data_IF_706093085841
#
_entry.id   IF_706093085841
#
_cell.length_a   1.000
_cell.length_b   1.000
_cell.length_c   1.000
_cell.angle_alpha   90.00
_cell.angle_beta   90.00
_cell.angle_gamma   90.00
#
_symmetry.space_group_name_H-M   'P 1'
#
loop_
_entity.id
_entity.type
_entity.pdbx_description
1 polymer ?
#
# COMPACT_ATOMS: atom_id res chain seq x y z
N UNK A 1 -27.70 -47.35 -10.53
CA UNK A 1 -27.82 -46.33 -9.87
C UNK A 1 -26.46 -46.42 -8.22
N UNK A 2 -25.34 -46.95 -8.37
CA UNK A 2 -24.53 -46.73 -7.88
C UNK A 2 -23.63 -45.73 -7.49
N UNK A 3 -22.94 -45.24 -9.14
CA UNK A 3 -22.21 -44.40 -9.81
C UNK A 3 -23.04 -42.96 -9.36
N UNK A 4 -24.29 -43.25 -9.92
CA UNK A 4 -25.14 -41.70 -9.29
C UNK A 4 -24.93 -41.25 -7.72
N UNK A 5 -24.94 -42.51 -7.02
CA UNK A 5 -24.67 -42.26 -5.38
C UNK A 5 -23.33 -41.44 -4.97
N UNK A 6 -22.30 -42.72 -5.71
CA UNK A 6 -20.76 -42.31 -5.65
C UNK A 6 -21.02 -40.69 -6.03
N UNK A 7 -21.15 -40.56 -7.36
CA UNK A 7 -21.05 -39.00 -7.49
C UNK A 7 -21.53 -38.21 -6.89
N UNK A 8 -22.83 -37.96 -5.74
CA UNK A 8 -23.25 -37.12 -5.49
C UNK A 8 -22.56 -36.97 -3.78
N UNK A 9 -21.72 -38.61 -3.30
CA UNK A 9 -21.21 -38.24 -2.16
C UNK A 9 -19.47 -37.50 -2.72
N UNK A 10 -19.51 -37.73 -3.63
CA UNK A 10 -18.42 -37.20 -3.65
C UNK A 10 -18.36 -35.44 -3.92
N UNK A 11 -19.46 -35.46 -5.00
CA UNK A 11 -19.99 -33.94 -4.86
C UNK A 11 -19.99 -32.94 -3.64
N UNK A 12 -20.76 -33.78 -2.72
CA UNK A 12 -20.70 -33.11 -1.17
C UNK A 12 -19.45 -33.07 -0.69
N UNK A 13 -18.86 -33.79 -0.56
CA UNK A 13 -17.53 -34.00 -0.08
C UNK A 13 -16.31 -32.84 -0.70
N UNK A 14 -16.47 -32.62 -1.63
CA UNK A 14 -16.08 -31.41 -2.54
C UNK A 14 -16.59 -30.06 -1.74
N UNK A 15 -18.15 -29.97 -2.02
CA UNK A 15 -18.33 -29.15 -1.68
C UNK A 15 -17.78 -28.41 -0.18
N UNK A 16 -18.08 -29.40 0.84
CA UNK A 16 -17.74 -29.16 2.05
C UNK A 16 -16.61 -28.84 2.14
N UNK A 17 -15.42 -29.71 1.48
CA UNK A 17 -13.83 -29.02 1.65
C UNK A 17 -13.87 -27.64 1.00
N UNK A 18 -14.62 -27.61 -0.01
CA UNK A 18 -14.63 -25.72 -0.60
C UNK A 18 -15.10 -24.98 0.49
N UNK A 19 -15.95 -25.31 1.03
CA UNK A 19 -16.33 -24.38 2.10
C UNK A 19 -15.62 -23.87 3.29
N UNK A 20 -14.88 -25.26 4.03
CA UNK A 20 -14.05 -25.18 4.66
C UNK A 20 -12.90 -24.12 4.33
N UNK A 21 -12.08 -24.86 3.04
CA UNK A 21 -11.43 -23.83 2.48
C UNK A 21 -11.39 -22.60 2.44
N UNK A 22 -12.48 -21.70 1.95
CA UNK A 22 -12.88 -21.00 1.86
C UNK A 22 -12.99 -20.08 3.10
N UNK A 23 -13.93 -20.55 4.24
CA UNK A 23 -13.50 -20.10 5.60
C UNK A 23 -12.54 -19.43 6.11
N UNK A 24 -11.57 -20.35 5.83
CA UNK A 24 -10.46 -20.82 6.08
C UNK A 24 -9.27 -19.72 5.48
N UNK A 25 -9.42 -19.74 4.14
CA UNK A 25 -9.13 -18.51 3.65
C UNK A 25 -9.89 -17.04 4.02
N UNK A 26 -10.53 -16.52 4.38
CA UNK A 26 -11.56 -15.80 4.55
C UNK A 26 -11.08 -15.26 5.86
N UNK A 27 -10.79 -16.13 7.18
CA UNK A 27 -10.62 -15.90 8.38
C UNK A 27 -9.40 -15.26 8.34
N UNK A 28 -8.16 -16.21 7.42
CA UNK A 28 -6.95 -15.65 7.60
C UNK A 28 -6.51 -13.88 7.49
N UNK A 29 -7.55 -14.48 6.20
CA UNK A 29 -7.79 -12.53 5.45
C UNK A 29 -8.31 -11.60 6.48
N UNK A 30 -9.70 -11.61 6.89
CA UNK A 30 -10.06 -10.78 7.82
C UNK A 30 -9.67 -10.96 9.06
N UNK A 31 -10.13 -11.76 9.52
CA UNK A 31 -9.60 -12.25 11.15
C UNK A 31 -8.26 -12.55 12.10
N UNK A 32 -7.71 -12.59 11.49
CA UNK A 32 -6.21 -13.39 11.77
C UNK A 32 -5.05 -12.14 11.84
N UNK A 33 -4.47 -11.37 12.88
CA UNK A 33 -3.35 -10.81 12.51
C UNK A 33 -2.32 -11.64 12.18
N UNK A 34 -2.11 -11.33 11.04
CA UNK A 34 -1.24 -11.59 10.24
C UNK A 34 0.64 -11.70 10.56
N UNK A 35 0.79 -12.92 11.22
CA UNK A 35 2.09 -13.41 11.47
C UNK A 35 2.56 -13.82 9.79
N UNK A 36 4.07 -13.46 9.23
CA UNK A 36 5.03 -13.60 8.27
C UNK A 36 4.91 -14.90 7.40
N UNK A 37 4.21 -16.13 8.80
CA UNK A 37 4.49 -17.26 8.26
C UNK A 37 3.17 -17.73 7.84
N UNK A 38 2.20 -17.06 7.80
CA UNK A 38 0.29 -17.93 7.91
C UNK A 38 -0.12 -17.03 6.67
N UNK A 39 -0.01 -17.10 5.72
CA UNK A 39 0.01 -16.56 4.68
C UNK A 39 -1.38 -16.98 3.48
N UNK A 40 -2.01 -16.14 3.05
CA UNK A 40 -3.82 -16.63 2.50
C UNK A 40 -2.91 -16.90 1.22
N UNK A 41 -3.15 -18.35 0.09
CA UNK A 41 -2.36 -18.92 -0.81
C UNK A 41 -3.63 -18.10 -1.90
N UNK A 42 -4.82 -18.30 -1.59
CA UNK A 42 -5.93 -17.43 -2.72
C UNK A 42 -6.03 -16.13 -2.39
N UNK A 43 -5.87 -15.40 -1.40
CA UNK A 43 -5.78 -14.01 -1.83
C UNK A 43 -4.76 -13.37 -2.31
N UNK A 44 -3.45 -14.16 -2.22
CA UNK A 44 -2.50 -13.84 -3.21
C UNK A 44 -2.28 -13.87 -4.29
N UNK A 45 -2.72 -15.11 -4.39
CA UNK A 45 -2.94 -15.50 -5.92
C UNK A 45 -3.50 -14.90 -6.85
N UNK A 46 -4.65 -14.44 -6.29
CA UNK A 46 -5.43 -13.48 -6.77
C UNK A 46 -5.28 -11.92 -6.98
N UNK A 47 -4.36 -11.41 -5.98
CA UNK A 47 -4.20 -10.24 -6.57
C UNK A 47 -3.03 -10.47 -7.14
N UNK A 48 -1.67 -11.31 -7.14
CA UNK A 48 -0.71 -11.52 -8.63
C UNK A 48 -1.57 -11.65 -9.63
N UNK A 49 -2.18 -12.51 -9.77
CA UNK A 49 -3.39 -12.93 -11.04
C UNK A 49 -3.94 -11.40 -11.61
N UNK A 50 -4.40 -11.13 -10.71
CA UNK A 50 -5.31 -9.72 -11.42
C UNK A 50 -4.36 -8.36 -11.55
N UNK A 51 -3.20 -8.30 -10.79
CA UNK A 51 -1.69 -7.67 -11.22
C UNK A 51 -1.05 -7.09 -11.91
N UNK A 52 -0.79 -7.97 -12.53
CA UNK A 52 -0.19 -8.46 -13.71
C UNK A 52 -0.49 -7.69 -14.64
N UNK A 53 -1.85 -8.44 -15.39
CA UNK A 53 -2.62 -7.77 -16.45
C UNK A 53 -2.82 -6.54 -16.40
N UNK A 54 -3.46 -5.37 -14.99
CA UNK A 54 -3.29 -4.39 -14.83
C UNK A 54 -2.34 -3.37 -15.17
N UNK A 55 -1.36 -3.90 -14.23
CA UNK A 55 -0.01 -3.15 -14.94
C UNK A 55 0.68 -3.12 -16.48
N UNK A 56 -0.10 -4.18 -17.27
CA UNK A 56 0.11 -3.92 -18.61
C UNK A 56 -0.25 -3.11 -19.35
N UNK A 57 -2.03 -3.32 -19.09
CA UNK A 57 -2.75 -1.95 -19.40
C UNK A 57 -2.10 -1.06 -19.18
N UNK A 58 -1.96 -0.26 -17.54
CA UNK A 58 -1.08 0.76 -17.16
C UNK A 58 -0.33 1.37 -18.06
N UNK A 59 0.67 0.53 -18.22
CA UNK A 59 1.88 0.84 -18.85
C UNK A 59 1.99 0.94 -20.66
N UNK A 60 0.54 0.76 -21.07
CA UNK A 60 0.08 1.25 -22.30
C UNK A 60 -1.01 2.71 -22.60
N UNK A 61 -1.09 3.50 -21.46
CA UNK A 61 -1.62 4.27 -21.27
C UNK A 61 -0.63 5.55 -21.07
N UNK A 62 -1.30 7.00 -21.59
CA UNK A 62 -0.53 7.95 -20.94
C UNK A 62 0.03 8.09 -19.50
N UNK A 63 0.71 8.85 -18.58
CA UNK A 63 0.94 8.81 -17.02
C UNK A 63 0.04 9.37 -16.19
N UNK A 64 -0.83 10.17 -16.63
CA UNK A 64 -2.18 10.75 -15.77
C UNK A 64 -3.17 9.46 -16.24
N UNK A 65 -3.21 9.18 -16.86
CA UNK A 65 -4.14 7.77 -17.34
C UNK A 65 -4.26 6.37 -16.79
N UNK A 66 -2.79 6.23 -16.45
CA UNK A 66 -1.54 5.29 -15.48
C UNK A 66 -1.91 5.34 -14.42
N UNK A 67 -1.71 6.46 -13.40
CA UNK A 67 -1.84 6.56 -12.54
C UNK A 67 -3.64 6.38 -12.14
N UNK A 68 -3.99 6.91 -12.62
CA UNK A 68 -5.74 6.80 -12.28
C UNK A 68 -6.33 5.62 -12.24
N UNK A 69 -5.67 4.67 -13.43
CA UNK A 69 -6.05 3.17 -13.63
C UNK A 69 -5.55 2.46 -12.35
N UNK A 70 -3.82 2.64 -12.41
CA UNK A 70 -3.28 2.04 -11.05
C UNK A 70 -3.68 2.48 -9.61
N UNK A 71 -4.28 3.51 -9.10
CA UNK A 71 -5.23 3.88 -8.27
C UNK A 71 -6.53 3.12 -8.14
N UNK A 72 -7.77 2.93 -9.16
CA UNK A 72 -8.77 2.00 -8.90
C UNK A 72 -8.00 0.54 -8.52
N UNK A 73 -6.96 0.22 -8.40
CA UNK A 73 -6.64 -1.51 -8.34
C UNK A 73 -6.74 -1.82 -7.00
N UNK A 74 -6.45 -1.11 -5.80
CA UNK A 74 -6.68 -1.16 -4.81
C UNK A 74 -8.07 -1.86 -4.20
N UNK A 75 -8.83 -0.63 -4.61
CA UNK A 75 -10.50 -0.76 -3.76
C UNK A 75 -11.05 -1.73 -4.33
N UNK A 76 -10.53 -2.26 -6.42
CA UNK A 76 -11.25 -3.39 -7.17
C UNK A 76 -10.60 -4.38 -6.51
N UNK A 77 -9.58 -4.59 -6.10
CA UNK A 77 -9.03 -5.71 -5.95
C UNK A 77 -9.20 -6.63 -4.95
N UNK A 78 -10.09 -5.42 -3.55
CA UNK A 78 -10.86 -6.07 -2.77
C UNK A 78 -11.92 -6.46 -2.85
N UNK A 79 -13.16 -5.60 -3.77
CA UNK A 79 -13.69 -6.26 -3.91
C UNK A 79 -14.20 -7.23 -4.87
N UNK A 80 -13.14 -7.86 -5.76
CA UNK A 80 -12.87 -8.98 -6.75
C UNK A 80 -12.53 -9.91 -5.68
N UNK A 81 -11.75 -9.88 -4.54
CA UNK A 81 -11.52 -10.33 -3.47
C UNK A 81 -12.73 -11.04 -2.45
N UNK A 82 -13.56 -10.24 -2.55
CA UNK A 82 -14.78 -10.33 -1.78
C UNK A 82 -16.24 -11.09 -2.68
N UNK A 83 -15.84 -11.05 -4.13
CA UNK A 83 -16.83 -11.37 -4.92
C UNK A 83 -16.28 -12.91 -4.98
N UNK A 84 -14.99 -13.29 -5.15
CA UNK A 84 -14.58 -15.08 -5.14
C UNK A 84 -14.53 -15.87 -4.02
N UNK A 85 -14.46 -14.68 -2.65
CA UNK A 85 -14.86 -15.56 -1.81
C UNK A 85 -16.61 -16.52 -1.89
N UNK A 86 -17.28 -14.54 -1.97
CA UNK A 86 -18.86 -15.25 -1.77
C UNK A 86 -18.86 -16.37 -2.99
N UNK A 87 -18.63 -16.12 -4.25
CA UNK A 87 -18.84 -17.14 -4.88
C UNK A 87 -18.50 -18.68 -4.93
N UNK A 88 -17.01 -18.95 -4.20
CA UNK A 88 -16.62 -19.58 -3.70
C UNK A 88 -17.19 -20.95 -2.85
N UNK A 89 -18.14 -19.36 -1.80
CA UNK A 89 -18.88 -20.08 -0.74
C UNK A 89 -20.67 -20.81 -1.33
N UNK A 90 -20.56 -19.67 -2.24
CA UNK A 90 -21.85 -20.77 -3.36
C UNK A 90 -21.85 -21.41 -3.58
N UNK A 91 -20.87 -21.79 -4.78
CA UNK A 91 -20.53 -23.20 -5.57
C UNK A 91 -20.05 -24.30 -4.26
N UNK A 92 -19.85 -24.34 -2.91
CA UNK A 92 -19.33 -24.85 -1.85
C UNK A 92 -20.76 -25.75 -1.52
N UNK A 93 -21.77 -24.51 -1.40
CA UNK A 93 -23.00 -24.70 -0.37
C UNK A 93 -24.17 -25.37 -1.37
N UNK A 94 -24.08 -24.79 -2.98
CA UNK A 94 -25.07 -25.50 -4.16
C UNK A 94 -24.48 -26.54 -4.18
N UNK A 95 -23.05 -27.54 -3.88
CA UNK A 95 -22.76 -28.62 -4.04
C UNK A 95 -23.12 -29.65 -2.98
N UNK A 96 -22.96 -28.91 -1.91
CA UNK A 96 -23.61 -29.65 -1.05
C UNK A 96 -24.81 -30.04 -0.91
N UNK A 97 -25.96 -29.02 -1.56
CA UNK A 97 -27.15 -29.13 -1.53
C UNK A 97 -27.50 -29.93 -2.31
N UNK A 98 -26.94 -30.07 -3.76
CA UNK A 98 -27.01 -30.99 -4.89
C UNK A 98 -26.84 -32.49 -4.34
N UNK A 99 -25.73 -32.73 -3.36
CA UNK A 99 -25.20 -33.95 -3.21
C UNK A 99 -26.53 -34.44 -2.52
N UNK A 100 -27.14 -33.85 -1.33
CA UNK A 100 -28.65 -33.95 0.14
C UNK A 100 -29.54 -34.24 -1.00
N UNK A 101 -30.43 -33.17 -1.75
CA UNK A 101 -31.12 -33.46 -2.52
C UNK A 101 -31.75 -33.55 -3.73
N UNK A 102 -30.45 -33.86 -5.11
CA UNK A 102 -30.64 -34.44 -5.95
C UNK A 102 -31.10 -33.08 -6.95
N UNK A 103 -31.44 -33.66 -8.34
CA UNK A 103 -32.11 -32.41 -9.21
C UNK A 103 -30.96 -32.00 -10.28
N UNK A 104 -31.73 -30.85 -10.94
CA UNK A 104 -30.18 -30.08 -11.69
C UNK A 104 -29.40 -29.53 -11.05
N UNK A 105 -28.43 -29.06 -11.19
CA UNK A 105 -27.22 -27.90 -10.13
C UNK A 105 -27.69 -26.75 -10.26
N UNK A 106 -27.88 -25.97 -11.61
CA UNK A 106 -28.41 -24.89 -11.82
C UNK A 106 -29.50 -24.15 -10.89
N UNK A 107 -30.24 -25.69 -10.71
CA UNK A 107 -31.69 -25.03 -9.59
C UNK A 107 -31.23 -25.10 -8.04
N UNK A 108 -30.27 -25.58 -7.65
CA UNK A 108 -29.96 -26.07 -6.50
C UNK A 108 -28.97 -24.52 -6.20
N UNK A 109 -28.10 -24.36 -7.28
CA UNK A 109 -26.96 -23.31 -7.11
C UNK A 109 -28.10 -21.76 -7.17
N UNK A 110 -28.95 -21.56 -8.23
CA UNK A 110 -29.77 -20.40 -7.73
C UNK A 110 -30.71 -20.20 -6.42
N UNK A 111 -30.87 -21.47 -5.42
CA UNK A 111 -31.82 -21.40 -4.55
C UNK A 111 -30.50 -21.29 -3.42
N UNK A 112 -29.60 -21.65 -2.86
CA UNK A 112 -28.38 -21.40 -2.25
C UNK A 112 -27.80 -19.73 -2.61
N UNK A 113 -28.08 -19.33 -4.17
CA UNK A 113 -26.85 -17.99 -4.17
C UNK A 113 -28.46 -16.88 -3.47
N UNK A 114 -29.74 -17.13 -3.32
CA UNK A 114 -31.07 -16.38 -2.96
C UNK A 114 -30.70 -17.03 -1.25
N UNK A 115 -30.91 -18.03 -0.83
CA UNK A 115 -30.22 -17.99 0.77
C UNK A 115 -29.60 -17.51 1.22
N UNK A 116 -28.25 -17.58 0.59
CA UNK A 116 -27.07 -16.80 1.35
C UNK A 116 -27.22 -15.34 1.25
N UNK A 117 -28.20 -14.72 -0.04
CA UNK A 117 -28.41 -13.31 0.27
C UNK A 117 -29.44 -12.93 1.17
N UNK A 118 -30.54 -13.13 1.12
CA UNK A 118 -31.97 -13.36 1.55
C UNK A 118 -32.67 -14.50 2.81
N UNK A 119 -31.70 -15.44 3.16
CA UNK A 119 -32.75 -16.35 4.17
C UNK A 119 -33.48 -16.62 3.90
N UNK A 120 -34.14 -16.71 2.35
CA UNK A 120 -35.87 -16.70 2.08
C UNK A 120 -35.98 -19.13 1.78
N UNK A 121 -36.97 -19.14 3.22
CA UNK A 121 -37.41 -20.75 2.76
C UNK A 121 -36.93 -21.79 2.72
N UNK A 122 -36.80 -22.18 4.31
CA UNK A 122 -36.69 -23.96 4.69
C UNK A 122 -37.64 -24.73 3.95
N UNK A 123 -37.32 -25.77 2.74
CA UNK A 123 -38.31 -26.43 2.42
C UNK A 123 -37.05 -27.55 2.28
N UNK A 124 -37.90 -29.09 2.26
CA UNK A 124 -37.60 -30.04 2.37
C UNK A 124 -37.03 -30.94 3.56
N UNK A 125 -35.99 -31.65 3.33
CA UNK A 125 -35.61 -32.69 4.36
C UNK A 125 -34.85 -31.96 5.61
N UNK A 126 -34.81 -32.56 7.00
CA UNK A 126 -34.07 -32.00 8.00
C UNK A 126 -32.48 -31.83 7.84
N UNK A 127 -32.23 -32.91 7.16
CA UNK A 127 -30.54 -32.75 6.27
C UNK A 127 -30.42 -31.44 5.80
N UNK A 128 -31.45 -31.00 4.80
CA UNK A 128 -31.32 -29.58 3.73
C UNK A 128 -31.11 -28.86 4.63
N UNK A 129 -32.87 -28.82 5.43
CA UNK A 129 -32.70 -27.50 6.59
C UNK A 129 -31.56 -27.27 7.49
N UNK A 130 -30.50 -27.92 7.90
CA UNK A 130 -29.93 -27.91 8.36
C UNK A 130 -27.98 -27.45 7.04
N UNK A 131 -28.15 -27.48 6.28
CA UNK A 131 -27.56 -27.10 5.76
C UNK A 131 -27.64 -25.69 5.19
N UNK A 132 -29.09 -25.12 4.90
CA UNK A 132 -29.93 -24.05 4.54
C UNK A 132 -29.38 -23.13 5.75
N UNK A 133 -29.57 -23.23 6.98
CA UNK A 133 -29.33 -22.45 8.20
C UNK A 133 -27.88 -22.24 7.97
N UNK A 134 -26.89 -23.42 7.80
CA UNK A 134 -25.78 -22.93 8.07
C UNK A 134 -25.34 -22.29 7.14
N UNK A 135 -25.59 -22.42 5.84
CA UNK A 135 -25.28 -21.29 4.88
C UNK A 135 -25.62 -19.90 4.95
N UNK A 136 -27.19 -19.95 5.29
CA UNK A 136 -27.42 -18.57 5.68
C UNK A 136 -26.74 -18.07 6.83
N UNK A 137 -26.11 -18.68 8.32
CA UNK A 137 -25.59 -18.11 9.42
C UNK A 137 -24.12 -17.72 8.67
N UNK A 138 -23.74 -18.41 7.92
CA UNK A 138 -21.96 -18.65 7.35
C UNK A 138 -22.39 -17.09 6.50
N UNK A 139 -23.20 -16.81 5.75
CA UNK A 139 -23.19 -15.36 4.78
C UNK A 139 -23.31 -14.43 5.34
N UNK A 140 -24.56 -14.33 6.73
CA UNK A 140 -24.35 -13.11 7.78
C UNK A 140 -23.17 -13.15 8.50
N UNK A 141 -22.54 -14.03 8.78
CA UNK A 141 -21.22 -13.99 9.64
C UNK A 141 -20.11 -13.23 9.06
N UNK A 142 -19.99 -13.91 7.48
CA UNK A 142 -19.34 -12.85 6.45
C UNK A 142 -19.66 -11.58 6.61
N UNK A 143 -20.72 -11.39 6.08
CA UNK A 143 -21.22 -9.85 6.08
C UNK A 143 -20.72 -8.83 7.17
N UNK A 144 -21.36 -9.18 8.70
CA UNK A 144 -20.88 -8.90 9.56
C UNK A 144 -19.36 -8.49 9.48
N UNK A 145 -18.35 -9.47 9.58
CA UNK A 145 -16.81 -9.32 9.62
C UNK A 145 -16.48 -8.18 8.75
N UNK A 146 -17.26 -8.38 7.04
CA UNK A 146 -16.48 -7.00 6.19
C UNK A 146 -17.14 -6.02 6.22
N UNK A 147 -17.97 -5.91 7.06
CA UNK A 147 -18.58 -4.30 7.53
C UNK A 147 -17.49 -4.35 8.37
N UNK A 148 -17.27 -4.86 9.59
CA UNK A 148 -16.48 -4.45 10.90
C UNK A 148 -14.93 -4.25 10.32
N UNK A 149 -14.32 -5.20 9.13
CA UNK A 149 -13.19 -4.83 8.57
C UNK A 149 -12.37 -3.64 7.82
N UNK A 150 -14.28 -3.30 7.26
CA UNK A 150 -13.67 -1.78 5.92
C UNK A 150 -13.25 -0.68 7.03
N UNK A 151 -14.10 -0.29 7.95
CA UNK A 151 -13.46 0.53 8.60
C UNK A 151 -12.38 1.08 9.39
N UNK A 152 -11.75 -0.44 9.44
CA UNK A 152 -10.05 -0.76 9.72
C UNK A 152 -9.45 -0.23 8.44
N UNK A 153 -9.40 -0.83 7.71
CA UNK A 153 -8.94 -0.64 6.28
C UNK A 153 -8.48 0.79 5.87
N UNK A 154 -9.98 1.69 5.85
CA UNK A 154 -10.17 2.76 5.73
C UNK A 154 -9.24 4.05 6.59
N UNK A 155 -9.33 3.37 8.24
CA UNK A 155 -8.26 3.99 9.04
C UNK A 155 -7.34 4.09 9.28
N UNK A 156 -6.58 2.76 8.61
CA UNK A 156 -5.47 3.04 8.32
C UNK A 156 -4.67 3.37 7.31
N UNK A 157 -5.77 3.46 5.86
CA UNK A 157 -5.40 4.13 4.49
C UNK A 157 -5.40 5.77 4.92
N UNK A 158 -6.35 6.14 6.23
CA UNK A 158 -6.37 7.59 6.13
C UNK A 158 -5.45 8.10 7.43
N UNK A 159 -4.67 7.51 8.41
CA UNK A 159 -3.68 7.93 9.01
C UNK A 159 -2.40 8.02 8.14
N UNK A 160 -1.93 6.79 7.67
CA UNK A 160 -1.03 6.76 6.31
C UNK A 160 -1.02 7.99 5.48
N UNK A 161 -1.87 8.20 4.95
CA UNK A 161 -2.15 9.56 4.03
C UNK A 161 -1.84 10.52 5.05
N UNK A 162 -2.27 10.88 5.58
CA UNK A 162 -2.20 12.13 7.09
C UNK A 162 -0.77 12.48 6.96
N UNK A 163 0.18 11.65 7.24
CA UNK A 163 1.23 11.77 7.51
C UNK A 163 2.40 12.02 6.48
N UNK A 164 1.81 11.59 4.78
CA UNK A 164 2.28 11.59 3.83
C UNK A 164 2.00 13.08 3.30
N UNK A 165 0.75 13.71 3.55
CA UNK A 165 0.46 14.90 3.15
C UNK A 165 1.52 15.75 4.22
N UNK A 166 1.32 15.50 5.53
CA UNK A 166 2.18 16.22 6.24
C UNK A 166 3.99 16.47 5.78
N UNK A 167 4.33 15.19 5.07
CA UNK A 167 5.30 15.49 5.03
C UNK A 167 5.79 16.09 3.60
N UNK A 168 4.97 16.24 2.32
CA UNK A 168 4.68 16.93 1.61
C UNK A 168 5.00 18.85 1.74
N UNK A 169 4.01 19.55 2.61
CA UNK A 169 4.50 20.69 3.35
C UNK A 169 5.96 20.78 3.78
N UNK A 170 6.76 19.70 3.94
CA UNK A 170 7.95 20.10 4.65
C UNK A 170 8.91 19.90 3.62
N UNK A 171 8.80 18.25 3.10
CA UNK A 171 9.81 18.23 1.87
C UNK A 171 9.88 18.33 1.07
N UNK A 172 8.62 19.05 0.21
CA UNK A 172 8.01 19.09 -1.50
C UNK A 172 7.18 17.60 -1.63
N UNK A 173 6.92 17.63 -3.23
CA UNK A 173 6.10 16.71 -3.52
C UNK A 173 6.52 16.56 -5.09
N UNK A 174 7.71 15.29 -5.39
CA UNK A 174 7.69 14.76 -4.07
C UNK A 174 8.76 15.06 -3.16
N UNK A 175 8.84 13.91 -1.88
CA UNK A 175 9.16 14.63 -1.11
C UNK A 175 11.15 14.04 -1.39
N UNK A 176 11.58 15.15 -0.83
CA UNK A 176 13.54 15.37 -1.05
C UNK A 176 14.11 15.06 -0.06
N UNK A 177 15.08 14.48 0.47
CA UNK A 177 15.56 14.69 1.47
C UNK A 177 17.44 15.62 1.99
N UNK A 178 17.29 16.15 0.70
CA UNK A 178 18.09 17.31 0.82
C UNK A 178 17.37 18.29 1.32
N UNK A 179 15.59 18.89 0.95
CA UNK A 179 15.02 19.72 1.54
C UNK A 179 14.66 19.69 2.83
N UNK A 180 14.59 18.51 3.12
CA UNK A 180 14.64 18.57 4.81
C UNK A 180 15.91 18.78 5.63
N UNK A 181 16.99 18.20 5.03
CA UNK A 181 18.51 18.65 5.70
C UNK A 181 18.71 20.05 5.74
N UNK A 182 18.44 20.72 4.65
CA UNK A 182 18.61 22.35 4.29
C UNK A 182 17.73 22.99 5.15
N UNK A 183 16.94 22.56 5.54
CA UNK A 183 15.65 23.29 6.07
C UNK A 183 16.11 22.88 7.70
N UNK A 184 16.91 21.72 8.21
CA UNK A 184 17.05 21.61 9.69
C UNK A 184 18.68 22.41 9.42
N UNK A 185 19.56 22.61 8.85
CA UNK A 185 20.87 23.11 8.86
C UNK A 185 20.75 24.68 8.74
N UNK A 186 19.67 25.09 7.90
CA UNK A 186 19.64 26.40 7.44
C UNK A 186 19.34 27.46 9.08
N UNK A 187 18.60 26.64 9.71
CA UNK A 187 18.32 27.79 10.74
C UNK A 187 18.59 27.02 12.20
N UNK A 188 19.33 26.00 12.19
CA UNK A 188 19.69 25.37 13.07
C UNK A 188 18.71 24.61 13.91
N UNK A 189 17.31 24.36 13.41
CA UNK A 189 16.38 23.72 13.48
C UNK A 189 16.61 21.95 13.70
N UNK A 190 17.53 22.04 14.42
CA UNK A 190 18.01 20.32 14.26
C UNK A 190 17.11 19.66 15.33
N UNK A 191 16.35 20.11 16.07
CA UNK A 191 15.44 19.62 17.58
C UNK A 191 13.99 19.51 16.90
N UNK A 192 14.28 20.17 15.91
CA UNK A 192 12.58 19.82 14.90
C UNK A 192 12.79 18.78 14.26
N UNK A 193 13.72 18.55 13.47
CA UNK A 193 14.42 17.38 12.96
C UNK A 193 13.97 16.14 13.97
N UNK A 194 14.81 15.85 14.60
CA UNK A 194 14.77 15.22 15.91
C UNK A 194 13.21 14.64 16.30
N UNK A 195 12.38 15.76 16.26
CA UNK A 195 10.86 15.30 16.59
C UNK A 195 10.48 14.72 15.29
N UNK A 196 10.50 15.17 14.71
CA UNK A 196 10.01 14.61 13.07
C UNK A 196 11.08 13.26 12.83
N UNK A 197 11.83 12.57 12.55
CA UNK A 197 12.19 11.49 13.27
C UNK A 197 11.81 10.80 14.14
N UNK A 198 11.38 11.23 15.26
CA UNK A 198 10.68 10.20 16.43
C UNK A 198 9.25 9.87 15.87
N UNK A 199 8.27 11.16 15.15
CA UNK A 199 7.04 10.65 14.77
C UNK A 199 7.24 9.59 13.61
N UNK A 200 8.05 9.80 12.81
CA UNK A 200 8.26 8.69 11.55
C UNK A 200 8.50 7.73 12.08
N UNK A 201 9.62 7.24 13.10
CA UNK A 201 9.64 5.90 13.87
C UNK A 201 8.40 5.91 14.09
N UNK A 202 7.64 6.07 14.84
CA UNK A 202 6.10 5.26 15.03
C UNK A 202 4.56 5.26 13.99
N UNK A 203 5.30 6.13 12.99
CA UNK A 203 4.51 6.21 11.48
C UNK A 203 4.94 4.81 10.59
N UNK A 204 6.50 4.84 10.76
CA UNK A 204 7.09 3.53 10.63
C UNK A 204 7.03 2.36 10.57
N UNK A 205 6.60 1.99 11.94
CA UNK A 205 5.99 0.81 12.37
C UNK A 205 4.84 0.80 12.16
N UNK A 206 4.02 1.72 12.60
CA UNK A 206 2.37 1.91 12.32
C UNK A 206 2.13 1.07 10.80
N UNK A 207 2.93 1.95 9.75
CA UNK A 207 2.66 1.45 8.06
C UNK A 207 3.21 -0.25 8.37
N UNK A 208 4.27 -0.24 8.56
CA UNK A 208 4.85 -1.90 8.49
C UNK A 208 3.48 -2.80 9.67
N UNK A 209 3.23 -2.57 10.71
CA UNK A 209 2.11 -3.53 10.73
C UNK A 209 0.96 -3.31 10.15
N UNK A 210 0.47 -2.18 9.34
CA UNK A 210 -0.68 -1.93 9.02
C UNK A 210 -0.37 -2.61 7.40
N UNK A 211 0.35 -2.55 6.54
CA UNK A 211 1.02 -3.25 5.51
C UNK A 211 0.86 -5.25 5.68
N UNK A 212 1.89 -5.20 6.72
CA UNK A 212 1.51 -6.51 7.09
C UNK A 212 -0.01 -7.28 7.04
N UNK A 213 -0.72 -6.65 8.22
CA UNK A 213 -2.28 -7.05 8.32
C UNK A 213 -3.10 -7.18 7.32
N UNK A 214 -2.70 -6.10 6.48
CA UNK A 214 -3.40 -5.53 4.94
C UNK A 214 -2.42 -5.12 3.99
N UNK A 215 -2.38 -6.49 3.43
CA UNK A 215 -1.23 -6.26 2.25
C UNK A 215 -1.84 -5.37 1.22
N UNK A 216 -3.40 -5.20 0.81
CA UNK A 216 -3.75 -4.61 0.11
C UNK A 216 -3.66 -3.63 -0.08
N UNK A 217 -3.28 -2.70 1.35
CA UNK A 217 -3.06 -0.80 1.35
C UNK A 217 -1.72 -0.90 0.54
N UNK A 218 -0.51 -1.50 0.26
CA UNK A 218 -0.09 -1.47 -0.84
C UNK A 218 -0.18 -1.16 -1.82
N UNK A 219 -1.63 -1.23 -2.51
CA UNK A 219 -1.68 -1.18 -3.80
C UNK A 219 -2.50 0.35 -3.60
N UNK A 220 -3.02 0.88 -2.61
CA UNK A 220 -4.06 2.04 -2.58
C UNK A 220 -2.71 2.95 -2.56
N UNK A 221 -3.23 3.92 -4.06
CA UNK A 221 -2.31 4.81 -4.57
C UNK A 221 -2.68 6.40 -3.22
N UNK A 222 -1.83 7.38 -2.75
CA UNK A 222 -2.11 8.46 -2.25
C UNK A 222 -2.64 8.90 -3.79
N UNK A 223 -3.58 10.19 -2.67
CA UNK A 223 -4.89 11.16 -2.80
C UNK A 223 -4.21 12.04 -3.90
N UNK A 224 -2.61 12.98 -3.35
CA UNK A 224 -2.38 13.97 -4.27
C UNK A 224 -1.28 13.56 -5.53
N UNK A 225 -1.23 13.99 -6.04
CA UNK A 225 -0.16 13.75 -7.39
C UNK A 225 0.99 14.11 -7.43
N UNK A 226 2.36 13.06 -6.92
CA UNK A 226 3.28 13.06 -6.89
C UNK A 226 3.47 12.99 -5.50
N UNK A 227 2.28 12.39 -4.59
CA UNK A 227 2.80 11.85 -3.25
C UNK A 227 2.65 10.29 -3.54
N UNK A 228 3.29 9.72 -3.10
CA UNK A 228 3.29 8.40 -2.34
C UNK A 228 3.82 7.96 -1.03
N UNK A 229 3.10 6.58 -0.64
CA UNK A 229 3.79 6.26 1.05
C UNK A 229 5.24 6.29 0.76
N UNK A 230 5.56 5.44 0.14
CA UNK A 230 6.71 3.99 -0.69
C UNK A 230 7.98 5.57 -0.48
N UNK A 231 7.69 6.52 -0.92
CA UNK A 231 8.43 7.71 -1.31
C UNK A 231 8.98 8.52 0.08
N UNK A 232 7.56 8.52 0.67
CA UNK A 232 7.97 9.38 2.05
C UNK A 232 8.34 8.24 3.07
N UNK A 233 8.02 7.33 3.42
CA UNK A 233 8.93 6.62 4.07
C UNK A 233 10.94 6.38 3.81
N UNK A 234 11.37 6.08 2.07
CA UNK A 234 12.25 5.90 1.89
C UNK A 234 12.44 7.48 2.07
N UNK A 235 12.30 8.87 1.60
CA UNK A 235 13.50 9.86 2.14
C UNK A 235 13.06 10.08 3.67
N UNK A 236 12.24 9.79 4.62
CA UNK A 236 13.00 9.70 5.81
C UNK A 236 13.78 9.20 5.78
N UNK A 237 14.20 7.46 5.53
CA UNK A 237 15.09 7.17 5.56
C UNK A 237 16.37 7.13 5.49
N UNK A 238 16.63 8.05 4.08
CA UNK A 238 17.26 8.58 3.26
C UNK A 238 18.19 9.67 4.44
N UNK A 239 17.13 10.54 4.90
CA UNK A 239 17.38 11.81 5.71
C UNK A 239 18.32 10.69 7.31
N UNK A 240 17.77 10.12 7.83
CA UNK A 240 17.75 9.36 8.85
C UNK A 240 19.26 8.48 8.53
N UNK A 241 19.80 7.99 7.48
CA UNK A 241 20.64 7.12 6.65
C UNK A 241 21.90 7.83 6.38
N UNK A 242 21.51 9.36 5.70
CA UNK A 242 22.38 10.61 5.83
C UNK A 242 23.08 11.17 7.16
N UNK A 243 22.00 11.81 8.33
CA UNK A 243 22.68 12.02 9.80
C UNK A 243 23.27 11.20 10.36
N UNK A 244 23.07 10.17 10.33
CA UNK A 244 23.52 8.40 11.35
C UNK A 244 25.57 8.97 10.25
N UNK A 245 25.49 8.49 9.39
CA UNK A 245 26.58 8.70 8.62
C UNK A 245 27.80 10.16 8.66
N UNK A 246 26.64 11.66 8.34
CA UNK A 246 27.56 12.34 8.92
C UNK A 246 27.91 13.44 10.27
N UNK A 247 26.72 13.16 11.28
CA UNK A 247 26.87 13.30 12.66
C UNK A 247 27.69 12.75 13.62
N UNK A 248 28.88 13.18 13.67
CA UNK A 248 29.53 12.65 15.07
C UNK A 248 28.61 11.11 15.74
N UNK A 249 28.05 12.98 16.70
CA UNK A 249 27.05 12.20 17.88
C UNK A 249 25.56 11.93 17.00
N UNK A 250 25.02 10.60 16.92
CA UNK A 250 24.07 10.27 15.47
C UNK A 250 22.94 10.27 16.51
N UNK A 251 21.86 11.51 16.31
CA UNK A 251 20.85 11.72 16.70
C UNK A 251 20.03 10.35 17.28
N UNK A 252 20.20 9.64 18.34
CA UNK A 252 19.06 8.71 18.80
C UNK A 252 17.72 8.65 18.00
N UNK A 253 16.95 9.62 17.30
CA UNK A 253 16.21 9.50 17.06
C UNK A 253 16.72 8.90 15.29
N UNK A 254 17.58 9.63 14.84
CA UNK A 254 17.84 8.46 13.66
C UNK A 254 18.38 7.54 13.20
N UNK A 255 18.87 7.04 14.34
CA UNK A 255 19.46 5.49 14.20
C UNK A 255 18.15 5.16 14.10
N UNK A 256 16.92 5.11 14.99
CA UNK A 256 16.11 4.09 15.35
C UNK A 256 15.46 4.61 14.35
N UNK A 257 14.88 5.48 13.81
CA UNK A 257 14.13 5.49 12.40
C UNK A 257 14.69 5.29 11.48
N UNK A 258 15.80 4.99 11.64
CA UNK A 258 17.09 4.52 10.29
C UNK A 258 16.65 2.90 10.38
N UNK A 259 16.65 2.23 11.48
CA UNK A 259 16.54 0.89 11.56
C UNK A 259 14.63 0.68 11.41
N UNK A 260 13.94 1.30 12.36
CA UNK A 260 12.52 0.27 11.73
C UNK A 260 12.30 0.84 10.70
N UNK A 261 12.87 2.48 9.94
CA UNK A 261 12.65 2.19 8.18
C UNK A 261 13.36 1.04 7.58
N UNK A 262 14.27 0.63 7.25
CA UNK A 262 14.93 -0.53 6.62
C UNK A 262 14.34 -1.80 7.30
N UNK A 263 13.61 -1.91 8.21
CA UNK A 263 13.35 -3.35 8.62
C UNK A 263 11.88 -3.19 7.93
N UNK A 264 11.05 -2.07 7.72
CA UNK A 264 10.00 -1.58 7.02
C UNK A 264 9.92 -2.49 5.51
N UNK A 265 10.97 -1.83 5.35
CA UNK A 265 11.28 -2.06 3.53
C UNK A 265 11.49 -3.20 3.20
N UNK A 266 12.70 -3.90 4.18
CA UNK A 266 12.68 -5.30 3.84
C UNK A 266 11.72 -6.25 4.33
N UNK A 267 10.64 -6.14 5.39
CA UNK A 267 9.68 -6.97 5.23
C UNK A 267 8.28 -7.05 4.49
N UNK A 268 8.10 -5.89 3.82
CA UNK A 268 6.99 -5.69 2.90
C UNK A 268 7.61 -6.03 1.51
N UNK A 269 9.08 -6.11 1.52
CA UNK A 269 9.55 -6.77 0.12
C UNK A 269 9.58 -8.08 0.28
N UNK A 270 9.20 -9.12 1.20
CA UNK A 270 9.63 -10.38 2.00
C UNK A 270 8.03 -10.75 1.98
N UNK A 271 7.20 -9.58 2.37
CA UNK A 271 5.95 -10.09 2.08
C UNK A 271 5.24 -10.30 0.49
N UNK A 272 5.26 -9.21 -0.34
CA UNK A 272 5.44 -9.70 -2.07
C UNK A 272 6.51 -10.95 -2.91
N UNK A 273 7.03 -11.63 -1.68
CA UNK A 273 8.60 -12.04 -2.13
C UNK A 273 9.32 -11.31 -3.44
N UNK A 274 9.78 -10.20 -2.99
CA UNK A 274 10.49 -9.48 -3.89
C UNK A 274 12.26 -9.57 -3.68
N UNK A 275 12.87 -9.72 -4.57
CA UNK A 275 14.26 -9.87 -5.02
C UNK A 275 14.53 -8.46 -4.63
N UNK A 276 15.71 -8.10 -3.84
CA UNK A 276 16.74 -6.45 -4.07
C UNK A 276 16.91 -6.30 -5.19
N UNK A 277 16.24 -5.48 -5.70
CA UNK A 277 17.15 -4.80 -6.83
C UNK A 277 18.02 -3.74 -6.49
N UNK A 278 19.29 -3.56 -6.97
CA UNK A 278 20.41 -2.81 -7.03
C UNK A 278 20.27 -1.65 -7.31
N UNK A 279 20.35 -0.35 -7.17
CA UNK A 279 20.24 0.92 -7.18
C UNK A 279 21.38 1.65 -6.73
N UNK A 280 21.30 2.86 -7.72
CA UNK A 280 21.93 4.12 -6.82
C UNK A 280 21.59 5.09 -7.57
N UNK A 281 20.47 6.09 -5.88
CA UNK A 281 20.17 7.07 -6.00
C UNK A 281 20.92 8.75 -5.83
N UNK A 282 22.09 7.98 -4.95
CA UNK A 282 22.70 9.23 -4.80
C UNK A 282 23.65 9.49 -6.08
N UNK A 283 23.81 10.62 -6.80
CA UNK A 283 25.15 10.74 -7.21
C UNK A 283 26.41 11.08 -6.01
N UNK A 284 27.52 11.35 -6.58
CA UNK A 284 28.80 11.68 -5.77
C UNK A 284 28.50 13.13 -5.87
N UNK A 285 28.45 13.78 -7.04
CA UNK A 285 28.00 15.46 -7.00
C UNK A 285 26.73 15.99 -5.82
N UNK A 286 25.50 15.11 -5.59
CA UNK A 286 24.44 15.40 -4.97
C UNK A 286 24.88 15.16 -3.83
N UNK A 287 26.03 14.21 -3.36
CA UNK A 287 26.42 13.61 -2.36
C UNK A 287 27.83 15.24 -1.23
N UNK A 288 28.12 15.74 -2.14
CA UNK A 288 28.99 16.50 -1.86
C UNK A 288 28.18 17.92 -1.60
N UNK A 289 26.98 18.32 -2.29
CA UNK A 289 26.43 18.76 -2.02
C UNK A 289 25.29 19.34 -0.54
N UNK A 290 25.08 17.82 -0.62
CA UNK A 290 24.41 17.57 0.74
C UNK A 290 25.35 17.76 1.96
N UNK A 291 26.41 17.41 1.47
CA UNK A 291 28.06 17.67 2.68
C UNK A 291 27.85 18.94 3.24
N UNK A 292 28.33 19.69 2.04
CA UNK A 292 28.80 20.85 2.51
C UNK A 292 27.43 21.75 3.45
N UNK A 293 25.93 21.47 3.19
CA UNK A 293 25.00 21.92 3.91
C UNK A 293 25.24 21.77 5.49
N UNK A 294 25.47 20.60 5.78
CA UNK A 294 25.96 20.08 7.12
C UNK A 294 27.36 20.64 7.63
N UNK A 295 28.35 20.71 6.58
CA UNK A 295 29.43 21.27 7.26
C UNK A 295 29.56 23.17 7.44
N UNK A 296 28.53 23.66 6.65
CA UNK A 296 28.13 24.80 6.97
C UNK A 296 27.68 25.38 8.07
N UNK A 297 26.98 24.01 8.80
CA UNK A 297 26.32 24.01 9.96
C UNK A 297 27.14 24.43 11.70
N UNK A 298 26.74 24.34 12.23
CA UNK A 298 26.83 24.73 13.86
C UNK A 298 27.25 22.79 14.33
N UNK A 299 26.44 22.10 13.40
CA UNK A 299 26.96 20.60 13.97
C UNK A 299 28.04 20.04 13.62
N UNK A 300 28.61 19.46 14.61
CA UNK A 300 30.15 18.59 14.68
C UNK A 300 29.87 17.01 13.94
N UNK A 301 30.29 17.32 12.45
CA UNK A 301 30.62 16.56 11.23
C UNK A 301 31.73 15.53 11.30
N UNK A 302 31.52 14.72 10.85
CA UNK A 302 32.76 13.36 9.99
C UNK A 302 33.39 13.67 9.45
N UNK A 303 34.41 13.76 8.76
CA UNK A 303 35.20 14.33 7.44
C UNK A 303 34.14 13.46 5.88
N UNK A 304 34.44 14.22 5.06
CA UNK A 304 33.32 13.99 3.75
C UNK A 304 33.66 12.68 3.37
N UNK A 305 35.04 12.14 3.24
CA UNK A 305 35.31 11.00 2.99
C UNK A 305 34.51 9.61 3.72
N UNK A 306 34.71 9.64 4.95
CA UNK A 306 34.57 8.76 6.05
C UNK A 306 32.53 9.11 6.33
N UNK A 307 31.84 10.25 6.25
CA UNK A 307 30.46 9.95 6.04
C UNK A 307 30.19 9.42 4.76
N UNK A 308 31.02 9.66 3.83
CA UNK A 308 30.24 9.15 2.14
C UNK A 308 30.32 7.33 2.17
N UNK A 309 31.51 6.81 2.83
CA UNK A 309 31.71 6.02 2.85
C UNK A 309 30.68 4.93 3.98
N UNK A 310 30.01 6.01 4.93
CA UNK A 310 29.41 5.31 5.93
C UNK A 310 27.93 4.89 5.39
N UNK A 311 27.66 6.04 4.02
CA UNK A 311 26.44 6.45 4.11
C UNK A 311 26.35 5.10 2.42
N UNK A 312 27.02 5.23 1.94
CA UNK A 312 26.98 4.35 0.68
C UNK A 312 26.80 2.71 1.54
N UNK A 313 27.14 2.55 2.55
CA UNK A 313 26.78 1.37 3.34
C UNK A 313 25.87 1.24 3.99
N UNK A 314 24.80 1.89 4.41
CA UNK A 314 23.64 2.09 5.29
C UNK A 314 22.80 2.19 3.73
N UNK A 315 22.69 2.62 2.64
CA UNK A 315 22.08 2.53 1.87
C UNK A 315 22.00 1.26 0.97
N UNK A 316 23.15 0.38 0.93
CA UNK A 316 22.88 -0.90 0.58
C UNK A 316 22.04 -1.70 1.25
N UNK A 317 21.60 -1.56 2.30
CA UNK A 317 21.08 -2.02 3.24
C UNK A 317 19.70 -1.52 3.15
N UNK A 318 18.78 -0.51 2.36
CA UNK A 318 17.32 -0.30 2.23
C UNK A 318 17.28 0.16 0.91
N UNK A 319 17.80 0.64 0.01
CA UNK A 319 17.73 1.38 -1.54
C UNK A 319 16.99 0.10 -1.94
N UNK A 320 17.43 -1.36 -2.39
CA UNK A 320 17.58 -2.01 -2.95
C UNK A 320 15.75 -2.83 -2.59
N UNK A 321 15.49 -2.44 -1.43
CA UNK A 321 14.23 -3.20 -1.15
C UNK A 321 13.18 -2.34 -1.31
N UNK A 322 13.44 -1.02 -1.43
CA UNK A 322 12.65 0.13 -1.72
C UNK A 322 12.30 -0.03 -2.98
N UNK A 323 13.65 -0.12 -4.05
CA UNK A 323 13.59 -0.01 -5.37
C UNK A 323 12.61 -1.44 -6.11
N UNK A 324 12.45 -2.22 -5.62
CA UNK A 324 11.56 -3.56 -5.78
C UNK A 324 11.01 -3.39 -5.07
N UNK A 325 9.76 -2.85 -4.52
CA UNK A 325 8.77 -2.13 -3.62
C UNK A 325 8.37 -1.67 -4.85
N UNK A 326 9.02 -0.27 -5.47
CA UNK A 326 9.05 0.68 -6.41
C UNK A 326 8.51 0.25 -7.50
N UNK A 327 9.32 -0.93 -8.01
CA UNK A 327 9.13 -1.64 -9.53
C UNK A 327 7.45 -2.66 -9.24
N UNK A 328 7.61 -2.94 -8.19
CA UNK A 328 6.62 -4.03 -8.41
C UNK A 328 5.04 -3.04 -8.08
N UNK A 329 4.99 -2.24 -7.13
CA UNK A 329 3.77 -1.11 -7.13
C UNK A 329 3.83 -0.27 -7.93
N UNK A 330 4.69 -0.01 -9.01
CA UNK A 330 4.69 0.83 -9.73
C UNK A 330 4.65 2.02 -9.22
N UNK A 331 5.44 2.44 -8.13
CA UNK A 331 5.80 3.65 -7.60
C UNK A 331 6.39 4.23 -7.77
N UNK A 332 7.13 5.65 -7.42
CA UNK A 332 8.45 5.99 -7.59
C UNK A 332 9.22 6.41 -6.38
N UNK A 333 10.34 6.10 -6.62
CA UNK A 333 11.15 6.58 -5.35
C UNK A 333 11.20 8.29 -5.35
N UNK A 334 11.44 8.43 -4.24
CA UNK A 334 11.72 9.95 -3.87
C UNK A 334 13.26 10.26 -3.98
N UNK A 335 13.46 11.59 -5.13
CA UNK A 335 15.13 11.82 -5.58
C UNK A 335 15.63 12.59 -4.04
N UNK A 336 16.62 12.28 -3.94
CA UNK A 336 17.64 13.39 -2.89
C UNK A 336 17.35 14.80 -3.23
N UNK A 337 17.87 14.91 -3.94
CA UNK A 337 17.24 16.93 -4.45
C UNK A 337 16.16 16.67 -5.62
N UNK A 338 15.28 18.03 -5.37
CA UNK A 338 14.39 18.45 -6.37
C UNK A 338 15.30 19.03 -7.71
N UNK A 339 14.77 18.32 -8.43
CA UNK A 339 15.56 18.38 -9.99
C UNK A 339 14.63 20.59 -10.07
N UNK A 340 15.53 21.21 -10.44
CA UNK A 340 15.09 22.28 -10.84
C UNK A 340 14.57 21.98 -12.16
N UNK A 341 13.49 22.32 -12.53
CA UNK A 341 13.05 22.92 -13.87
C UNK A 341 13.13 23.51 -14.47
N UNK A 342 14.54 23.96 -15.47
CA UNK A 342 15.00 24.75 -16.26
C UNK A 342 13.47 25.88 -16.08
N UNK A 343 13.94 27.00 -15.67
CA UNK A 343 12.55 27.98 -16.28
C UNK A 343 12.98 28.33 -17.56
N UNK A 344 12.76 27.63 -18.33
CA UNK A 344 12.66 27.66 -20.05
C UNK A 344 12.17 26.27 -21.07
N UNK A 345 12.02 25.27 -20.24
CA UNK A 345 10.92 24.40 -20.99
C UNK A 345 9.39 25.15 -20.96
N UNK A 346 9.27 25.57 -21.84
CA UNK A 346 7.33 25.71 -21.87
C UNK A 346 6.60 24.59 -22.21
N UNK A 347 6.34 24.88 -20.36
CA UNK A 347 5.12 23.98 -20.59
C UNK A 347 3.87 24.26 -21.47
N UNK A 348 3.22 23.45 -22.21
CA UNK A 348 1.33 24.05 -23.19
C UNK A 348 1.05 24.78 -21.98
N UNK A 349 -0.02 25.43 -22.61
CA UNK A 349 -0.62 25.73 -21.19
C UNK A 349 -1.60 24.90 -20.84
N UNK A 350 -2.29 25.12 -19.68
CA UNK A 350 -2.69 23.91 -18.89
C UNK A 350 -4.02 24.12 -19.95
N UNK A 351 -4.45 22.89 -20.67
CA UNK A 351 -6.21 23.09 -21.16
C UNK A 351 -6.89 22.44 -20.62
N UNK A 352 -7.13 23.09 -19.83
CA UNK A 352 -8.55 22.57 -18.02
C UNK A 352 -8.90 23.95 -17.33
N UNK A 353 -10.11 24.27 -18.15
CA UNK A 353 -11.05 25.13 -17.33
C UNK A 353 -11.64 24.38 -16.06
N UNK A 354 -10.69 23.88 -15.01
CA UNK A 354 -10.62 24.18 -13.39
C UNK A 354 -10.96 24.95 -12.53
N UNK A 355 -12.18 25.68 -12.03
CA UNK A 355 -12.32 26.83 -11.15
C UNK A 355 -11.37 26.12 -9.85
N UNK A 356 -10.11 27.17 -10.17
CA UNK A 356 -9.56 26.96 -8.05
C UNK A 356 -10.36 27.33 -7.31
N UNK A 357 -10.92 27.17 -6.49
CA UNK A 357 -11.48 26.86 -5.14
C UNK A 357 -10.81 27.59 -4.08
N UNK A 358 -10.16 28.28 -4.42
CA UNK A 358 -9.49 29.44 -3.09
C UNK A 358 -8.89 30.65 -3.94
N UNK A 359 -9.74 31.55 -2.89
CA UNK A 359 -9.70 32.81 -3.59
C UNK A 359 -8.49 33.32 -3.23
N UNK A 360 -7.68 33.52 -4.08
CA UNK A 360 -6.82 34.60 -3.47
C UNK A 360 -6.79 35.73 -5.01
N UNK A 361 -7.36 36.84 -5.11
CA UNK A 361 -7.13 37.38 -6.37
C UNK A 361 -5.64 38.58 -6.15
N UNK A 362 -5.19 38.30 -6.54
CA UNK A 362 -3.71 38.77 -7.04
C UNK A 362 -4.05 40.03 -8.13
N UNK A 363 -4.21 41.53 -7.59
CA UNK A 363 -4.47 42.56 -8.25
C UNK A 363 -3.24 43.00 -8.83
N UNK A 364 -3.30 43.20 -10.48
CA UNK A 364 -1.57 43.81 -11.18
C UNK A 364 -1.47 45.03 -10.44
N UNK A 365 -0.19 45.19 -10.86
CA UNK A 365 -0.08 46.61 -10.54
C UNK A 365 -0.38 47.72 -11.77
N UNK A 366 -0.94 48.77 -11.28
CA UNK A 366 -1.64 49.54 -12.59
C UNK A 366 0.05 50.73 -12.74
N UNK A 367 0.54 50.64 -13.80
CA UNK A 367 1.40 51.31 -13.97
C UNK A 367 1.00 52.86 -14.67
N UNK A 368 0.87 54.35 -13.96
CA UNK A 368 0.91 55.20 -14.48
C UNK A 368 1.46 55.37 -15.89
N UNK A 369 0.77 56.31 -17.03
CA UNK A 369 1.03 56.40 -17.74
C UNK A 369 0.32 58.35 -17.41
N UNK A 370 1.27 59.27 -17.91
CA UNK A 370 0.74 60.74 -18.19
C UNK A 370 0.45 60.49 -19.53
N UNK A 371 -0.86 61.57 -19.51
CA UNK A 371 -1.33 62.95 -20.00
C UNK A 371 -2.17 63.53 -19.72
#
# INVERSE_FOLDING_TARGET
MGAAIDLRVLAGAAGALLVALMLSEFFVTFMLPRRVRRDPRIARGLNRLLWRPWRWVARRLAPAGADTLLGLFGPLALVSQLVVWALGLLIGYGLIEWAVAGGPFSTRFLASSGLFLSAGGLSGSNALRAVDLLEAATGVGVLFIVIGYMPSVYSAFSRRETAVSQLATRAGSPPAAATLIHRAAGREHWSELQRDLRSWEEWAAELMETHLTYPLLAFYRSQHVNQNWLAALTAMVDVSAFIKAALHDSVDAADITFRIGRHALADLALQFRLEPVPVDRLSDADFEELFAIVDGSTAENVDSATAQQRLDELREEYEPNAQALADFLALELPPWFHQETQPGARTPPPTHSGRDLVGSRATPPQVGQQK
#
